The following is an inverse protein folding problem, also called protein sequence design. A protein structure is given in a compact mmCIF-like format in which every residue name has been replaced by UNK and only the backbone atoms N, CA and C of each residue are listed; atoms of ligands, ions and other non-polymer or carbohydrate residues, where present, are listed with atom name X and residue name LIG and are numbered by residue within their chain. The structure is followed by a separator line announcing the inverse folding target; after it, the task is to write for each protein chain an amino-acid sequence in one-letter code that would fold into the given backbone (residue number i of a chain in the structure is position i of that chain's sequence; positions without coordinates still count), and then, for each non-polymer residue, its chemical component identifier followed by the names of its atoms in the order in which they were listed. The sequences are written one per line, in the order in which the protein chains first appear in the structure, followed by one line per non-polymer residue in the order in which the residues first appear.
data_IF_866725258405
#
_entry.id   IF_866725258405
#
_cell.length_a   1.000
_cell.length_b   1.000
_cell.length_c   1.000
_cell.angle_alpha   90.00
_cell.angle_beta   90.00
_cell.angle_gamma   90.00
#
_symmetry.space_group_name_H-M   'P 1'
#
loop_
_entity.id
_entity.type
_entity.pdbx_description
1 polymer ?
#
# COMPACT_ATOMS: atom_id res chain seq x y z
N UNK A 1 11.13 15.91 -3.36
CA UNK A 1 11.08 14.87 -2.67
C UNK A 1 10.22 14.29 -3.06
N UNK A 2 9.40 13.01 -3.53
CA UNK A 2 8.51 12.28 -3.66
C UNK A 2 8.22 11.61 -2.37
N UNK A 3 7.13 11.38 -1.72
CA UNK A 3 6.92 10.87 -0.22
C UNK A 3 5.52 9.88 -0.63
N UNK A 4 5.16 8.80 -0.04
CA UNK A 4 4.39 7.44 0.31
C UNK A 4 4.14 7.06 1.71
N UNK A 5 2.95 7.59 1.93
CA UNK A 5 2.28 7.69 3.54
C UNK A 5 0.98 6.33 3.36
N UNK A 6 1.01 5.90 4.40
CA UNK A 6 -0.02 4.40 4.47
C UNK A 6 -1.03 5.17 5.64
N UNK A 7 -2.14 4.86 5.74
CA UNK A 7 -2.95 4.72 6.62
C UNK A 7 -4.05 3.69 6.73
N UNK A 8 -4.48 2.86 7.59
CA UNK A 8 -5.94 2.32 7.38
C UNK A 8 -6.79 3.70 7.66
N UNK A 9 -7.78 3.31 6.88
CA UNK A 9 -9.02 4.15 7.50
C UNK A 9 -9.94 3.40 8.31
N UNK A 10 -10.77 4.64 9.32
CA UNK A 10 -11.55 4.15 10.11
C UNK A 10 -11.21 3.72 11.43
N UNK A 11 -9.76 3.05 11.28
CA UNK A 11 -8.90 2.17 11.80
C UNK A 11 -7.59 2.51 12.08
N UNK A 12 -6.89 3.84 12.67
CA UNK A 12 -5.61 4.13 12.42
C UNK A 12 -4.58 3.34 13.13
N UNK A 13 -5.28 2.40 14.18
CA UNK A 13 -3.86 1.13 14.26
C UNK A 13 -4.01 -0.24 13.72
N UNK A 14 -4.65 -0.09 12.91
CA UNK A 14 -4.80 -0.82 11.51
C UNK A 14 -5.34 -2.25 12.22
N UNK A 15 -5.81 -2.32 13.25
CA UNK A 15 -6.45 -3.41 14.00
C UNK A 15 -7.02 -4.68 13.06
N UNK A 16 -6.94 -5.80 13.05
CA UNK A 16 -7.79 -6.83 12.18
C UNK A 16 -8.64 -7.23 13.58
N UNK A 17 -9.75 -7.18 13.31
CA UNK A 17 -11.14 -7.24 13.18
C UNK A 17 -11.64 -8.39 12.43
N UNK A 18 -11.41 -9.23 11.63
CA UNK A 18 -11.85 -10.01 10.79
C UNK A 18 -12.16 -9.68 9.59
N UNK A 19 -12.41 -7.87 9.27
CA UNK A 19 -13.43 -7.35 8.40
C UNK A 19 -11.62 -6.56 7.16
N UNK A 20 -12.88 -6.73 6.03
CA UNK A 20 -11.36 -5.91 4.89
C UNK A 20 -10.80 -4.87 5.98
N UNK A 21 -9.46 -4.79 5.31
CA UNK A 21 -8.77 -3.33 6.13
C UNK A 21 -8.62 -2.44 4.59
N UNK A 22 -8.79 -1.62 4.88
CA UNK A 22 -8.57 -0.52 3.62
C UNK A 22 -7.52 0.59 4.26
N UNK A 23 -6.70 0.62 3.15
CA UNK A 23 -5.53 1.42 3.41
C UNK A 23 -5.57 2.68 2.41
N UNK A 24 -5.61 3.97 3.15
CA UNK A 24 -5.71 4.95 2.23
C UNK A 24 -4.09 5.15 1.89
N UNK A 25 -3.66 5.65 0.89
CA UNK A 25 -2.13 6.17 0.42
C UNK A 25 -1.98 7.48 -0.07
N UNK A 26 -1.32 8.08 0.53
CA UNK A 26 -1.30 10.08 -0.04
C UNK A 26 0.42 9.49 -0.14
N UNK A 27 0.48 10.01 -2.15
CA UNK A 27 1.70 10.21 -2.21
C UNK A 27 1.94 11.78 -2.47
N UNK A 28 2.86 12.25 -2.37
CA UNK A 28 3.26 13.85 -1.99
C UNK A 28 4.37 14.42 -2.23
N UNK A 29 4.48 15.25 -3.18
CA UNK A 29 5.56 16.16 -3.32
C UNK A 29 5.89 16.79 -2.34
N UNK A 30 6.79 16.87 -1.12
CA UNK A 30 7.27 17.73 -0.57
C UNK A 30 8.79 17.82 -1.06
N UNK A 31 8.86 18.59 -2.44
CA UNK A 31 10.15 18.67 -2.80
C UNK A 31 9.50 20.38 -3.15
N UNK A 32 10.96 21.07 -3.56
CA UNK A 32 10.52 22.49 -4.04
C UNK A 32 10.44 22.58 -5.25
N UNK A 33 10.38 21.62 -6.20
CA UNK A 33 10.45 21.89 -7.67
C UNK A 33 9.15 20.74 -8.01
N UNK A 34 8.29 21.28 -8.71
CA UNK A 34 7.32 20.06 -9.80
C UNK A 34 8.11 19.03 -10.00
N UNK A 35 6.99 17.96 -9.70
CA UNK A 35 7.83 16.42 -10.73
C UNK A 35 6.84 15.67 -11.70
N UNK A 36 7.02 15.84 -12.65
CA UNK A 36 6.32 15.11 -13.80
C UNK A 36 5.89 13.48 -13.35
N UNK A 37 4.92 12.97 -13.32
CA UNK A 37 4.36 11.62 -12.57
C UNK A 37 3.44 11.65 -14.01
N UNK A 38 3.25 9.86 -14.24
CA UNK A 38 2.23 8.98 -14.62
C UNK A 38 0.96 9.43 -13.69
N UNK A 39 0.33 10.10 -13.17
CA UNK A 39 -0.58 10.67 -12.38
C UNK A 39 -1.65 9.41 -12.88
N UNK A 40 -2.63 9.40 -13.78
CA UNK A 40 -3.49 8.23 -14.03
C UNK A 40 -3.08 6.83 -14.87
N UNK A 41 -2.05 7.08 -14.58
CA UNK A 41 -1.65 5.06 -14.57
C UNK A 41 -1.20 4.51 -12.97
N UNK A 42 -0.98 5.53 -12.32
CA UNK A 42 -1.13 5.15 -10.81
C UNK A 42 -1.84 5.24 -9.97
N UNK A 43 -2.84 5.82 -10.41
CA UNK A 43 -4.38 5.93 -9.95
C UNK A 43 -4.78 4.39 -10.59
N UNK A 44 -4.76 4.11 -11.31
CA UNK A 44 -5.52 2.61 -12.21
C UNK A 44 -4.49 1.66 -11.66
N UNK A 45 -3.13 1.54 -11.96
CA UNK A 45 -2.55 0.54 -10.81
C UNK A 45 -2.12 0.76 -9.91
N UNK A 46 -2.33 1.21 -9.20
CA UNK A 46 -2.17 0.92 -7.54
C UNK A 46 -0.91 0.89 -7.19
N UNK A 47 -0.54 0.90 -5.88
CA UNK A 47 0.84 0.25 -5.37
C UNK A 47 0.83 -0.94 -6.08
N UNK A 48 1.94 -1.65 -5.95
CA UNK A 48 2.72 -3.57 -5.43
C UNK A 48 1.98 -3.32 -4.08
N UNK A 49 1.47 -4.65 -3.56
CA UNK A 49 1.41 -4.75 -2.23
C UNK A 49 2.41 -6.29 -1.92
N UNK A 50 3.39 -6.37 -0.97
CA UNK A 50 3.68 -7.35 -0.47
C UNK A 50 2.90 -7.16 0.70
N UNK A 51 2.43 -8.78 1.38
CA UNK A 51 2.20 -9.19 2.71
C UNK A 51 3.24 -10.24 3.37
N UNK A 52 4.13 -9.58 4.70
CA UNK A 52 4.85 -10.43 5.15
C UNK A 52 4.02 -10.95 6.49
N UNK A 53 3.80 -12.19 6.89
CA UNK A 53 3.95 -12.51 8.06
C UNK A 53 4.81 -12.51 8.82
N UNK A 54 4.73 -11.66 10.06
CA UNK A 54 5.80 -11.39 10.99
C UNK A 54 5.95 -12.75 12.10
N UNK A 55 5.31 -13.44 12.29
CA UNK A 55 5.69 -15.07 12.57
C UNK A 55 6.76 -15.74 11.98
N UNK A 56 6.35 -16.02 10.39
CA UNK A 56 6.93 -17.13 9.45
C UNK A 56 7.99 -16.65 8.82
N UNK A 57 7.94 -15.02 8.28
CA UNK A 57 8.58 -14.21 7.49
C UNK A 57 8.64 -14.75 6.54
N UNK A 58 7.36 -15.59 5.79
CA UNK A 58 7.11 -15.94 4.72
C UNK A 58 6.50 -14.77 4.02
N UNK A 59 6.25 -14.43 2.80
CA UNK A 59 5.74 -13.00 2.28
C UNK A 59 4.86 -13.72 0.87
N UNK A 60 3.90 -12.92 0.51
CA UNK A 60 2.66 -13.23 -0.59
C UNK A 60 2.62 -11.74 -1.49
N UNK A 61 1.77 -11.80 -2.40
CA UNK A 61 1.59 -10.49 -3.13
C UNK A 61 0.77 -10.57 -3.27
N UNK A 62 -0.10 -9.44 -2.97
CA UNK A 62 -1.64 -9.14 -3.82
C UNK A 62 -1.63 -8.95 -5.38
N UNK A 63 -2.72 -9.44 -5.69
CA UNK A 63 -2.65 -9.38 -7.61
C UNK A 63 -2.76 -8.07 -7.55
N UNK A 64 -1.62 -7.70 -8.83
CA UNK A 64 -2.05 -6.16 -9.36
C UNK A 64 -3.12 -6.04 -10.57
N UNK A 65 -3.68 -4.74 -10.92
CA UNK A 65 -4.30 -5.01 -12.17
C UNK A 65 -3.26 -4.91 -13.21
N UNK A 66 -4.23 -5.63 -14.45
CA UNK A 66 -2.66 -5.50 -15.82
C UNK A 66 -2.27 -4.18 -16.11
N UNK A 67 -1.95 -3.84 -16.23
CA UNK A 67 -0.95 -2.75 -17.25
C UNK A 67 -1.71 -2.39 -18.16
N UNK A 68 -1.98 -1.29 -17.71
CA UNK A 68 -2.27 -0.46 -18.92
C UNK A 68 -1.10 1.05 -19.22
N UNK A 69 -0.45 0.14 -20.59
CA UNK A 69 0.48 1.05 -20.72
C UNK A 69 0.52 2.32 -21.75
N UNK A 70 -1.06 2.80 -22.40
CA UNK A 70 -1.55 3.97 -22.98
C UNK A 70 -1.16 5.14 -21.83
N UNK A 71 -0.86 4.95 -20.87
CA UNK A 71 -1.07 6.15 -19.51
C UNK A 71 0.65 5.96 -19.28
N UNK A 72 1.27 5.55 -19.55
CA UNK A 72 2.69 5.59 -18.84
C UNK A 72 3.02 6.44 -19.36
N UNK A 73 2.70 7.41 -20.28
CA UNK A 73 3.35 8.59 -21.23
C UNK A 73 2.59 9.56 -21.04
N UNK A 74 1.96 9.58 -20.08
CA UNK A 74 0.39 10.40 -19.91
C UNK A 74 1.15 11.03 -18.89
N UNK A 75 1.85 12.44 -18.84
CA UNK A 75 2.79 12.92 -17.58
C UNK A 75 1.89 13.99 -17.32
N UNK A 76 1.72 14.55 -15.61
CA UNK A 76 1.47 15.56 -14.87
C UNK A 76 1.66 16.13 -14.14
N UNK A 77 2.34 17.33 -13.82
CA UNK A 77 3.09 18.02 -12.88
C UNK A 77 2.25 17.82 -11.26
N UNK A 78 2.83 16.98 -10.66
CA UNK A 78 2.60 16.95 -9.52
C UNK A 78 3.41 18.18 -8.68
N UNK A 79 2.78 19.52 -8.18
CA UNK A 79 3.45 20.61 -7.43
C UNK A 79 4.10 20.46 -6.14
N UNK A 80 5.24 21.25 -5.64
CA UNK A 80 5.44 21.20 -4.27
C UNK A 80 4.11 21.41 -3.16
N UNK A 81 4.01 20.09 -2.34
CA UNK A 81 3.27 20.49 -1.24
C UNK A 81 1.69 19.35 -1.53
N UNK A 82 1.55 19.36 -2.89
CA UNK A 82 0.62 19.07 -3.87
C UNK A 82 0.49 16.95 -3.54
N UNK A 83 -0.58 16.46 -3.06
CA UNK A 83 -1.07 15.37 -3.18
C UNK A 83 -1.57 14.63 -4.01
N UNK A 84 -2.17 13.06 -4.19
CA UNK A 84 -2.27 12.63 -4.80
C UNK A 84 -2.95 11.23 -3.74
N UNK A 85 -4.61 10.90 -3.55
CA UNK A 85 -4.47 9.80 -2.95
C UNK A 85 -5.38 8.48 -3.23
N UNK A 86 -4.93 7.70 -2.94
CA UNK A 86 -5.37 6.15 -3.67
C UNK A 86 -5.67 4.93 -2.44
N UNK A 87 -6.65 4.23 -2.58
CA UNK A 87 -6.96 3.30 -1.75
C UNK A 87 -6.58 1.76 -2.31
N UNK A 88 -6.11 1.11 -1.36
CA UNK A 88 -5.69 -0.61 -1.47
C UNK A 88 -6.58 -1.28 -0.18
N UNK A 89 -7.45 -2.26 -0.46
CA UNK A 89 -7.98 -3.53 0.70
C UNK A 89 -7.08 -4.56 0.59
N UNK A 90 -6.92 -4.72 1.69
CA UNK A 90 -6.51 -6.17 2.17
C UNK A 90 -7.47 -6.95 2.86
N UNK A 91 -7.77 -7.94 1.82
CA UNK A 91 -9.15 -9.04 2.13
C UNK A 91 -8.85 -9.53 3.24
N UNK A 92 -9.76 -9.90 4.05
CA UNK A 92 -9.50 -10.59 4.94
C UNK A 92 -9.56 -12.10 4.57
N UNK A 93 -9.57 -12.50 3.95
CA UNK A 93 -9.33 -13.75 3.12
C UNK A 93 -7.88 -14.41 3.15
N UNK A 94 -7.63 -13.67 2.49
CA UNK A 94 -6.00 -13.41 2.25
C UNK A 94 -5.21 -13.93 4.13
N UNK A 95 -5.73 -12.89 4.73
CA UNK A 95 -5.02 -12.50 5.81
C UNK A 95 -5.01 -14.29 6.63
N UNK A 96 -6.55 -14.43 6.84
CA UNK A 96 -6.79 -15.59 7.63
C UNK A 96 -6.38 -16.97 6.83
N UNK A 97 -5.87 -16.97 5.45
CA UNK A 97 -5.79 -18.33 5.07
C UNK A 97 -3.97 -18.37 4.62
N UNK A 98 -2.97 -17.01 4.68
CA UNK A 98 -1.53 -17.01 4.87
C UNK A 98 -1.20 -16.67 6.08
N UNK A 99 -1.73 -15.86 7.05
CA UNK A 99 -0.90 -15.65 7.95
C UNK A 99 -0.78 -16.63 9.01
N UNK A 100 0.02 -16.41 9.65
CA UNK A 100 -0.42 -17.63 11.55
C UNK A 100 -0.69 -16.42 12.11
N UNK A 101 -1.57 -17.63 13.20
CA UNK A 101 -2.32 -16.92 13.89
C UNK A 101 -1.50 -17.01 15.55
N UNK A 102 -2.32 -15.69 16.12
CA UNK A 102 -2.73 -14.41 16.12
C UNK A 102 -2.22 -14.11 14.78
N UNK A 103 -3.08 -13.22 14.10
CA UNK A 103 -2.25 -12.30 12.76
C UNK A 103 -1.62 -11.41 12.71
N UNK A 104 -0.78 -11.52 12.55
CA UNK A 104 0.94 -10.20 12.66
C UNK A 104 1.24 -10.29 11.40
N UNK A 105 0.94 -9.00 10.62
CA UNK A 105 1.16 -8.81 9.01
C UNK A 105 1.91 -7.11 8.93
N UNK A 106 2.96 -7.57 8.16
CA UNK A 106 3.19 -5.94 7.70
C UNK A 106 2.79 -6.23 6.30
N UNK A 107 2.62 -4.96 6.33
CA UNK A 107 2.02 -5.15 4.48
C UNK A 107 3.10 -3.74 3.93
N UNK A 108 3.54 -4.12 2.71
CA UNK A 108 4.33 -2.86 2.26
C UNK A 108 3.44 -2.86 1.06
N UNK A 109 3.75 -1.17 0.82
CA UNK A 109 2.89 -1.11 -0.71
C UNK A 109 4.35 -0.16 -0.96
N UNK A 110 3.86 -0.55 -2.75
CA UNK A 110 5.50 0.46 -3.08
C UNK A 110 4.67 0.92 -4.96
N UNK A 111 5.53 1.88 -5.35
CA UNK A 111 4.77 2.80 -6.36
C UNK A 111 6.18 3.33 -7.31
N UNK A 112 5.82 2.74 -8.57
CA UNK A 112 7.02 2.85 -9.46
C UNK A 112 6.76 4.42 -9.78
N UNK A 113 7.37 5.14 -9.49
CA UNK A 113 7.47 6.95 -10.39
C UNK A 113 7.56 6.73 -11.40
N UNK A 114 8.40 6.18 -12.68
CA UNK A 114 8.75 6.34 -13.81
C UNK A 114 8.83 4.82 -14.37
N UNK A 115 7.60 4.59 -14.64
CA UNK A 115 7.12 3.28 -15.11
C UNK A 115 7.07 3.21 -16.57
N UNK A 116 7.64 4.38 -17.33
CA UNK A 116 8.20 3.97 -18.88
C UNK A 116 9.41 3.78 -18.70
N UNK A 117 9.92 3.93 -17.46
CA UNK A 117 11.85 3.26 -17.64
C UNK A 117 12.05 1.90 -17.16
N UNK A 118 13.24 1.46 -18.01
CA UNK A 118 13.89 0.06 -17.61
C UNK A 118 13.53 -0.16 -16.47
N UNK A 119 13.74 -1.53 -15.76
CA UNK A 119 13.96 -1.68 -14.87
C UNK A 119 14.74 -1.56 -13.82
N UNK A 120 16.19 -1.12 -14.03
CA UNK A 120 17.23 -0.82 -13.78
C UNK A 120 17.45 0.86 -13.10
N UNK A 121 16.29 1.64 -13.99
CA UNK A 121 16.46 2.87 -13.50
C UNK A 121 15.19 3.08 -12.99
N UNK A 122 14.22 2.05 -12.13
CA UNK A 122 12.95 2.55 -11.29
C UNK A 122 13.35 3.36 -10.32
N UNK A 123 12.29 3.91 -10.20
CA UNK A 123 12.16 4.84 -8.43
C UNK A 123 10.94 4.27 -7.88
N UNK A 124 11.33 3.43 -6.94
CA UNK A 124 10.79 3.45 -6.14
C UNK A 124 10.09 4.20 -4.91
N UNK A 125 9.22 4.23 -4.56
CA UNK A 125 8.43 4.77 -3.10
C UNK A 125 7.95 3.97 -2.26
N UNK A 126 8.16 3.63 -0.87
CA UNK A 126 7.46 2.78 -0.13
C UNK A 126 6.81 3.52 1.07
N UNK A 127 5.85 2.55 1.56
CA UNK A 127 5.51 2.98 2.57
C UNK A 127 4.65 1.46 3.20
N UNK A 128 4.86 1.49 4.68
CA UNK A 128 4.79 0.43 5.58
C UNK A 128 3.78 0.54 6.16
N UNK A 129 2.58 -0.26 6.42
CA UNK A 129 1.29 -0.35 7.72
C UNK A 129 1.74 -1.38 8.36
N UNK A 130 1.57 -2.19 9.50
CA UNK A 130 1.50 -3.26 10.58
C UNK A 130 -0.05 -3.74 10.60
N UNK A 131 -0.43 -4.69 10.33
CA UNK A 131 -2.13 -5.55 10.69
C UNK A 131 -1.71 -6.37 11.49
N UNK A 132 -2.09 -6.11 12.73
CA UNK A 132 -2.40 -6.95 14.17
C UNK A 132 -3.49 -7.32 14.51
N UNK A 133 -3.90 -8.61 14.79
CA UNK A 133 -5.20 -9.25 15.37
C UNK A 133 -4.87 -9.22 16.69
N UNK A 134 -5.35 -8.37 17.74
CA UNK A 134 -5.69 -7.96 19.20
C UNK A 134 -6.12 -9.21 19.95
N UNK A 135 -5.23 -9.69 20.87
CA UNK A 135 -5.98 -11.11 21.94
C UNK A 135 -7.69 -10.88 22.24
N UNK A 136 -7.97 -11.71 22.10
CA UNK A 136 -9.21 -11.75 22.32
C UNK A 136 -9.29 -11.39 24.53
N UNK A 137 -9.58 -10.61 24.44
CA UNK A 137 -9.87 -10.28 25.74
C UNK A 137 -10.70 -11.72 26.54
N UNK A 138 -9.93 -12.71 27.20
CA UNK A 138 -10.55 -13.87 27.75
C UNK A 138 -11.41 -12.91 28.67
N UNK A 139 -12.77 -12.47 28.33
CA UNK A 139 -14.05 -12.58 29.35
C UNK A 139 -13.99 -13.89 30.15
N UNK A 140 -13.33 -13.68 31.06
CA UNK A 140 -13.49 -14.32 32.53
C UNK A 140 -14.89 -14.70 32.49
N UNK A 141 -15.64 -16.20 31.96
CA UNK A 141 -16.73 -16.44 32.21
C UNK A 141 -17.33 -16.41 33.84
N UNK A 142 -18.60 -16.09 34.02
CA UNK A 142 -19.45 -16.19 34.90
C UNK A 142 -20.56 -17.07 34.66
#
# INVERSE_FOLDING_TARGET
MIVLNARCIDNPTCRFTGEEIVVELELRNDGRESVQLPIRYLHRMGPRVQVMDNHSGKSTWLRTPHPDRSLVNELEALAPGQSIRMTRSVMPELLQSFALHPIDVSVEFSLNLVPQKPREEMELVKSRVRIAQQPEDRQAGK
#
